data_IF_535127805776
#
_entry.id   IF_535127805776
#
_cell.length_a   1.000
_cell.length_b   1.000
_cell.length_c   1.000
_cell.angle_alpha   90.00
_cell.angle_beta   90.00
_cell.angle_gamma   90.00
#
_symmetry.space_group_name_H-M   'P 1'
#
loop_
_entity.id
_entity.type
_entity.pdbx_description
1 polymer ?
#
# COMPACT_ATOMS: atom_id res chain seq x y z
N UNK A 1 14.09 46.32 32.66
CA UNK A 1 13.21 45.69 32.78
C UNK A 1 12.85 44.35 33.13
N UNK A 2 13.07 43.65 33.67
CA UNK A 2 12.81 42.31 34.21
C UNK A 2 11.32 41.72 33.82
N UNK A 3 10.52 40.80 32.71
CA UNK A 3 9.36 40.23 33.60
C UNK A 3 9.92 38.98 33.81
N UNK A 4 9.17 38.38 34.49
CA UNK A 4 9.49 37.00 35.50
C UNK A 4 8.25 36.11 33.96
N UNK A 5 9.27 34.96 33.99
CA UNK A 5 8.20 33.96 33.63
C UNK A 5 7.79 33.00 34.72
N UNK A 6 5.56 32.67 34.63
CA UNK A 6 4.99 32.41 35.61
C UNK A 6 5.08 30.91 35.16
N UNK A 7 5.66 29.88 35.74
CA UNK A 7 5.60 28.69 35.31
C UNK A 7 4.19 28.23 35.95
N UNK A 8 3.65 27.55 35.54
CA UNK A 8 2.30 26.58 36.23
C UNK A 8 2.86 25.53 36.38
N UNK A 9 2.82 24.43 37.30
CA UNK A 9 2.99 23.01 37.61
C UNK A 9 1.48 22.08 36.96
N UNK A 10 1.17 21.75 35.73
CA UNK A 10 0.31 20.85 36.01
C UNK A 10 0.69 19.85 36.29
N UNK A 11 0.17 18.76 37.78
CA UNK A 11 0.45 17.86 38.16
C UNK A 11 -0.68 16.86 37.71
N UNK A 12 -0.30 15.99 36.95
CA UNK A 12 -0.90 14.95 36.19
C UNK A 12 -0.26 13.56 37.42
N UNK A 13 -1.81 13.25 37.67
CA UNK A 13 -2.19 12.36 38.83
C UNK A 13 -1.96 10.88 37.73
N UNK A 14 -0.89 10.13 37.89
CA UNK A 14 -0.90 8.60 37.83
C UNK A 14 -1.91 7.93 38.57
N UNK A 15 -2.81 7.19 37.94
CA UNK A 15 -3.63 6.06 38.15
C UNK A 15 -3.04 4.98 38.03
N UNK A 16 -2.64 4.33 39.00
CA UNK A 16 -2.39 2.86 38.96
C UNK A 16 -3.81 1.98 39.05
N UNK A 17 -4.28 1.19 38.29
CA UNK A 17 -5.37 0.25 38.63
C UNK A 17 -4.82 -0.89 38.33
N UNK A 18 -4.93 -2.31 39.34
CA UNK A 18 -4.05 -3.42 39.36
C UNK A 18 -5.49 -4.47 39.03
N UNK A 19 -5.69 -5.79 38.22
CA UNK A 19 -5.41 -6.84 38.09
C UNK A 19 -7.07 -6.78 38.35
N UNK A 20 -7.70 -7.53 37.75
CA UNK A 20 -8.27 -9.02 37.59
C UNK A 20 -8.41 -9.88 36.11
N UNK A 21 -7.91 -11.16 36.36
CA UNK A 21 -7.95 -12.54 35.65
C UNK A 21 -9.76 -12.63 35.74
N UNK A 22 -9.95 -13.55 35.30
CA UNK A 22 -10.47 -14.61 35.18
C UNK A 22 -9.98 -15.52 34.27
N UNK A 23 -9.25 -16.45 34.88
CA UNK A 23 -9.21 -17.99 34.45
C UNK A 23 -10.97 -18.69 33.88
N UNK A 24 -10.70 -19.15 32.29
CA UNK A 24 -11.52 -20.25 32.07
C UNK A 24 -11.35 -21.12 31.18
N UNK A 25 -10.48 -22.22 31.94
CA UNK A 25 -10.30 -23.61 31.27
C UNK A 25 -11.85 -23.87 30.83
N UNK A 26 -12.26 -24.58 29.43
CA UNK A 26 -12.84 -25.41 29.28
C UNK A 26 -12.07 -26.74 29.04
N UNK A 27 -12.18 -27.68 29.37
CA UNK A 27 -12.10 -29.29 29.36
C UNK A 27 -11.34 -29.86 27.99
N UNK A 28 -10.94 -30.66 28.15
CA UNK A 28 -10.58 -31.91 27.23
C UNK A 28 -11.67 -32.96 27.63
N UNK A 29 -12.21 -33.83 26.61
CA UNK A 29 -12.81 -34.89 26.65
C UNK A 29 -12.76 -35.60 25.07
N UNK A 30 -12.39 -37.01 25.32
CA UNK A 30 -12.16 -37.81 24.59
C UNK A 30 -12.51 -38.92 23.55
N UNK A 31 -11.94 -39.13 22.33
CA UNK A 31 -12.77 -40.63 22.14
C UNK A 31 -13.75 -40.90 20.61
N UNK A 32 -13.10 -40.83 19.22
CA UNK A 32 -13.18 -41.66 18.56
C UNK A 32 -14.60 -41.82 18.10
N UNK A 33 -14.72 -42.89 16.51
CA UNK A 33 -13.68 -43.69 15.83
C UNK A 33 -13.44 -43.38 14.60
N UNK A 34 -12.46 -44.06 13.82
CA UNK A 34 -11.82 -43.82 12.67
C UNK A 34 -12.86 -44.78 12.03
N UNK A 35 -13.15 -44.37 10.68
CA UNK A 35 -13.77 -45.13 9.28
C UNK A 35 -12.61 -44.90 8.06
N UNK A 36 -12.72 -46.19 7.89
CA UNK A 36 -11.32 -46.44 6.87
C UNK A 36 -12.57 -46.64 5.24
N UNK A 37 -12.09 -46.39 4.11
CA UNK A 37 -11.76 -47.03 3.08
C UNK A 37 -13.19 -46.67 2.46
N UNK A 38 -12.78 -45.45 0.95
CA UNK A 38 -12.86 -45.74 -0.60
C UNK A 38 -11.90 -45.33 -1.46
N UNK A 39 -11.12 -45.36 -2.15
CA UNK A 39 -11.09 -44.72 -3.98
C UNK A 39 -11.93 -45.96 -4.53
N UNK A 40 -11.78 -45.93 -5.98
CA UNK A 40 -11.31 -44.67 -6.81
C UNK A 40 -11.97 -44.27 -7.66
N UNK A 41 -12.02 -42.87 -8.11
CA UNK A 41 -12.38 -43.10 -9.83
C UNK A 41 -11.03 -41.86 -10.15
N UNK A 42 -11.00 -41.77 -11.69
CA UNK A 42 -10.25 -41.38 -12.75
C UNK A 42 -11.33 -40.46 -13.55
N UNK A 43 -10.41 -39.04 -13.48
CA UNK A 43 -10.99 -38.53 -15.00
C UNK A 43 -10.05 -36.87 -15.36
N UNK A 44 -9.58 -36.99 -16.37
CA UNK A 44 -8.97 -35.78 -16.99
C UNK A 44 -7.22 -35.27 -16.88
N UNK A 45 -6.45 -36.20 -17.85
CA UNK A 45 -5.24 -35.10 -17.96
C UNK A 45 -5.59 -34.74 -19.58
N UNK A 46 -5.62 -33.06 -19.39
CA UNK A 46 -5.84 -32.47 -20.20
C UNK A 46 -4.33 -32.14 -21.05
N UNK A 47 -3.98 -32.69 -22.20
CA UNK A 47 -2.65 -31.97 -22.89
C UNK A 47 -3.11 -31.66 -23.95
N UNK A 48 -2.81 -30.01 -24.16
CA UNK A 48 -2.62 -29.84 -25.99
C UNK A 48 -1.25 -30.24 -26.26
N UNK A 49 -0.88 -30.34 -27.62
CA UNK A 49 -1.07 -29.69 -28.51
C UNK A 49 -0.08 -30.66 -29.57
N UNK A 50 -0.85 -31.09 -30.80
CA UNK A 50 0.18 -31.81 -31.54
C UNK A 50 -0.60 -30.74 -32.99
N UNK A 51 -0.13 -29.67 -33.57
CA UNK A 51 -0.38 -29.02 -34.75
C UNK A 51 1.32 -28.84 -35.68
N UNK A 52 1.03 -29.80 -36.62
CA UNK A 52 2.11 -29.76 -37.75
C UNK A 52 3.41 -28.64 -37.85
N UNK A 53 4.01 -29.53 -38.29
CA UNK A 53 5.32 -28.66 -38.93
C UNK A 53 5.11 -28.89 -40.71
N UNK A 54 5.08 -27.89 -41.45
CA UNK A 54 6.12 -28.20 -42.97
C UNK A 54 6.96 -27.21 -42.95
N UNK A 55 8.38 -27.46 -43.10
CA UNK A 55 9.22 -27.26 -44.21
C UNK A 55 9.16 -25.85 -45.00
N UNK A 56 10.53 -25.21 -44.70
CA UNK A 56 11.35 -24.64 -45.55
C UNK A 56 11.20 -23.80 -46.80
N UNK A 57 11.43 -22.52 -46.90
CA UNK A 57 11.93 -22.24 -48.34
C UNK A 57 12.55 -20.58 -47.96
N UNK A 58 13.81 -20.24 -47.85
CA UNK A 58 14.89 -19.01 -48.33
C UNK A 58 14.10 -17.68 -48.73
N UNK A 59 14.51 -16.57 -47.93
CA UNK A 59 15.23 -15.62 -48.78
C UNK A 59 14.84 -14.29 -49.30
N UNK A 60 15.51 -13.05 -49.67
CA UNK A 60 16.66 -12.61 -49.10
C UNK A 60 16.37 -10.97 -48.48
N UNK A 61 17.57 -10.42 -47.88
CA UNK A 61 17.69 -9.69 -47.38
C UNK A 61 17.64 -8.19 -47.85
N UNK A 62 16.94 -6.84 -46.91
CA UNK A 62 17.42 -5.49 -47.50
C UNK A 62 17.87 -4.82 -46.02
N UNK A 63 18.75 -4.31 -46.68
CA UNK A 63 19.17 -3.22 -45.24
C UNK A 63 18.82 -2.14 -45.07
N UNK A 64 19.12 -1.66 -43.71
CA UNK A 64 18.50 -0.17 -43.72
C UNK A 64 18.70 -0.05 -42.15
N UNK A 65 19.81 0.63 -41.94
CA UNK A 65 20.25 0.84 -40.71
C UNK A 65 19.61 2.00 -39.96
N UNK A 66 19.72 2.08 -38.34
CA UNK A 66 19.84 3.01 -37.43
C UNK A 66 20.10 2.06 -36.25
N UNK A 67 21.06 2.52 -35.42
CA UNK A 67 21.24 2.08 -33.84
C UNK A 67 20.23 2.62 -33.20
N UNK A 68 18.98 1.29 -32.98
CA UNK A 68 18.28 2.03 -31.38
C UNK A 68 19.21 1.58 -30.80
N UNK A 69 20.06 1.77 -30.01
CA UNK A 69 20.46 1.22 -28.69
C UNK A 69 19.13 0.86 -27.83
N UNK A 70 19.07 -0.58 -27.08
CA UNK A 70 18.23 -0.74 -26.24
C UNK A 70 17.72 0.07 -25.72
N UNK A 71 16.55 0.64 -25.45
CA UNK A 71 16.09 1.44 -24.38
C UNK A 71 16.88 0.71 -23.33
N UNK A 72 17.49 1.94 -22.53
CA UNK A 72 18.56 1.86 -21.11
C UNK A 72 17.20 1.96 -20.23
N UNK A 73 17.00 0.99 -19.09
CA UNK A 73 15.98 1.19 -17.90
C UNK A 73 14.89 1.48 -17.91
N UNK A 74 14.08 0.76 -18.19
CA UNK A 74 12.72 0.74 -17.95
C UNK A 74 12.20 1.21 -16.86
N UNK A 75 11.95 3.14 -17.10
CA UNK A 75 11.44 3.59 -16.01
C UNK A 75 9.53 3.24 -16.45
N UNK A 76 9.55 1.70 -16.13
CA UNK A 76 7.72 1.46 -15.71
C UNK A 76 7.10 2.66 -14.71
N UNK A 77 6.34 3.48 -15.76
CA UNK A 77 5.94 4.44 -15.36
C UNK A 77 4.01 3.51 -14.37
N UNK A 78 4.21 3.82 -13.09
CA UNK A 78 3.04 2.93 -12.94
C UNK A 78 1.64 3.30 -13.70
N UNK A 79 0.87 2.25 -14.28
CA UNK A 79 -0.63 2.81 -14.93
C UNK A 79 -1.14 3.93 -14.09
N UNK A 80 -1.48 4.73 -14.33
CA UNK A 80 -2.73 6.37 -13.74
C UNK A 80 -3.55 5.15 -12.71
N UNK A 81 -3.53 5.91 -11.37
CA UNK A 81 -4.30 5.11 -10.45
C UNK A 81 -4.80 6.37 -9.61
N UNK A 82 -5.88 5.87 -8.92
CA UNK A 82 -6.25 7.23 -8.26
C UNK A 82 -6.08 7.33 -6.88
N UNK A 83 -5.48 8.08 -6.17
CA UNK A 83 -5.34 8.25 -5.18
C UNK A 83 -6.00 8.98 -4.34
N UNK A 84 -6.23 8.92 -2.77
CA UNK A 84 -7.48 9.04 -1.96
C UNK A 84 -7.26 10.89 -1.88
N UNK A 85 -5.75 10.90 -1.14
CA UNK A 85 -5.32 12.37 -0.53
C UNK A 85 -4.01 13.13 -0.50
N UNK A 86 -4.37 14.68 -0.44
CA UNK A 86 -2.79 14.96 0.00
C UNK A 86 -3.71 16.33 0.95
N UNK A 87 -4.49 16.99 0.82
CA UNK A 87 -5.47 17.70 1.60
C UNK A 87 -6.81 16.95 2.04
N UNK A 88 -7.24 17.70 2.97
CA UNK A 88 -8.19 17.06 3.11
C UNK A 88 -9.46 17.64 2.59
N UNK A 89 -9.63 18.42 1.27
CA UNK A 89 -10.38 18.60 0.65
C UNK A 89 -11.03 17.39 -0.19
N UNK A 90 -9.99 16.46 -0.17
CA UNK A 90 -10.03 14.99 -1.10
C UNK A 90 -11.02 14.02 -0.67
N UNK A 91 -10.98 14.15 0.80
CA UNK A 91 -11.84 12.78 1.61
C UNK A 91 -13.24 13.67 1.83
N UNK A 92 -14.02 14.56 1.45
CA UNK A 92 -15.17 14.49 1.47
C UNK A 92 -15.57 14.57 3.23
N UNK A 93 -16.59 15.58 3.45
CA UNK A 93 -17.33 16.32 4.67
C UNK A 93 -17.07 14.94 5.81
N UNK A 94 -16.70 15.44 6.67
CA UNK A 94 -15.91 14.53 8.13
C UNK A 94 -15.06 13.74 8.15
N UNK A 95 -14.08 13.71 7.09
CA UNK A 95 -12.86 13.00 7.14
C UNK A 95 -11.46 13.65 6.91
N UNK A 96 -10.66 13.09 7.27
CA UNK A 96 -9.34 14.08 7.21
C UNK A 96 -8.12 13.27 6.82
N UNK A 97 -7.55 13.81 5.84
CA UNK A 97 -6.14 13.16 4.83
C UNK A 97 -4.94 12.97 5.77
N UNK A 98 -4.39 11.86 5.72
CA UNK A 98 -3.05 11.13 6.31
C UNK A 98 -2.14 10.97 4.95
N UNK A 99 -1.89 12.61 4.93
CA UNK A 99 -0.95 12.91 3.62
C UNK A 99 0.29 12.21 3.60
N UNK A 100 0.99 11.82 4.58
CA UNK A 100 2.05 11.04 4.85
C UNK A 100 1.93 9.72 4.01
N UNK A 101 1.29 9.27 4.24
CA UNK A 101 0.63 7.91 3.45
C UNK A 101 0.97 7.59 1.76
N UNK A 102 1.38 6.68 1.37
CA UNK A 102 1.42 6.45 -0.36
C UNK A 102 0.07 6.75 -0.79
N UNK A 103 -0.60 7.26 -1.83
CA UNK A 103 -1.64 7.57 -2.20
C UNK A 103 -2.11 8.08 -1.28
N UNK A 104 -1.99 8.89 -0.14
CA UNK A 104 -2.91 9.17 1.01
C UNK A 104 -3.93 8.38 1.43
N UNK A 105 -4.40 8.46 2.79
CA UNK A 105 -5.65 7.49 3.33
C UNK A 105 -6.50 8.59 3.81
N UNK A 106 -7.84 8.70 3.53
CA UNK A 106 -8.90 9.41 4.03
C UNK A 106 -9.45 8.54 5.37
N UNK A 107 -9.13 9.10 6.54
CA UNK A 107 -9.50 8.74 7.74
C UNK A 107 -11.25 9.18 8.45
N UNK A 108 -12.11 8.72 9.22
CA UNK A 108 -12.76 9.03 10.30
C UNK A 108 -14.14 8.55 9.91
N UNK A 109 -13.89 7.21 9.25
CA UNK A 109 -15.05 6.40 8.33
C UNK A 109 -15.55 5.36 9.19
N UNK A 110 -16.91 5.59 9.25
CA UNK A 110 -18.27 5.19 9.89
C UNK A 110 -18.41 4.20 9.82
N UNK A 111 -17.72 2.78 9.05
CA UNK A 111 -18.63 1.65 8.24
C UNK A 111 -18.92 1.48 6.80
N UNK A 112 -18.84 2.98 6.31
CA UNK A 112 -18.29 2.71 4.43
C UNK A 112 -17.11 3.65 3.70
N UNK A 113 -16.83 3.95 2.93
CA UNK A 113 -15.72 5.10 2.62
C UNK A 113 -16.53 4.82 0.95
N UNK A 114 -16.28 6.28 0.25
CA UNK A 114 -17.04 7.03 -0.77
C UNK A 114 -15.66 7.65 -1.56
N UNK A 115 -14.60 7.76 -1.31
CA UNK A 115 -13.98 8.48 -1.57
C UNK A 115 -12.43 7.67 -2.25
N UNK A 116 -12.30 8.32 -3.64
CA UNK A 116 -11.69 8.20 -4.72
C UNK A 116 -12.09 6.41 -5.03
N UNK A 117 -10.69 5.47 -4.88
CA UNK A 117 -10.38 4.01 -5.15
C UNK A 117 -10.90 3.50 -3.99
N UNK A 118 -11.36 4.22 -2.66
CA UNK A 118 -11.78 3.06 -1.70
C UNK A 118 -13.21 3.37 -1.34
N UNK A 119 -13.34 1.49 -1.30
CA UNK A 119 -14.33 1.56 -1.19
C UNK A 119 -14.78 -0.08 0.24
N UNK A 120 -13.70 0.22 0.97
CA UNK A 120 -13.61 0.00 2.13
C UNK A 120 -13.44 0.57 3.82
N UNK A 121 -13.98 0.26 4.62
CA UNK A 121 -13.74 1.14 5.92
C UNK A 121 -13.59 0.26 6.93
N UNK A 122 -12.09 0.60 7.45
CA UNK A 122 -10.71 -0.78 7.74
C UNK A 122 -10.30 0.54 9.39
N UNK A 123 -10.57 -0.03 10.47
CA UNK A 123 -10.07 1.16 11.26
C UNK A 123 -9.54 2.60 11.08
N UNK A 124 -11.54 2.42 11.09
CA UNK A 124 -11.28 4.25 10.92
C UNK A 124 -10.81 5.04 9.05
N UNK A 125 -10.16 4.49 8.31
CA UNK A 125 -9.60 4.42 7.39
C UNK A 125 -9.90 4.13 6.36
N UNK A 126 -10.15 4.92 5.00
CA UNK A 126 -11.01 4.46 3.82
C UNK A 126 -9.99 3.90 3.39
N UNK A 127 -9.60 2.00 2.89
CA UNK A 127 -8.85 1.91 2.06
C UNK A 127 -9.30 0.90 0.83
N UNK A 128 -8.29 0.75 -0.22
CA UNK A 128 -8.30 0.19 -1.39
C UNK A 128 -8.62 -1.20 -1.11
N UNK A 129 -9.40 -1.84 -1.60
CA UNK A 129 -9.90 -3.22 -2.04
C UNK A 129 -8.56 -3.84 -2.72
N UNK A 130 -8.14 -5.09 -2.59
CA UNK A 130 -7.36 -5.92 -3.30
C UNK A 130 -6.98 -7.40 -3.40
N UNK A 131 -6.77 -7.95 -4.23
CA UNK A 131 -6.19 -9.24 -4.24
C UNK A 131 -4.91 -9.66 -4.40
N UNK A 132 -3.92 -8.76 -4.79
CA UNK A 132 -2.41 -9.00 -4.56
C UNK A 132 -1.76 -7.36 -4.23
N UNK A 133 -0.28 -7.33 -4.06
CA UNK A 133 0.36 -5.91 -3.50
C UNK A 133 0.44 -5.27 -4.71
N UNK A 134 0.38 -5.92 -6.09
CA UNK A 134 0.46 -4.88 -7.75
C UNK A 134 -0.83 -4.22 -7.39
N UNK A 135 -1.87 -4.25 -7.14
CA UNK A 135 -3.08 -4.24 -7.44
C UNK A 135 -3.16 -2.47 -6.32
N UNK A 136 -2.16 -2.65 -5.04
CA UNK A 136 -2.11 -1.31 -4.16
C UNK A 136 -1.54 -0.40 -5.01
N UNK A 137 -1.26 0.63 -4.44
CA UNK A 137 -0.35 2.07 -5.16
C UNK A 137 1.04 1.56 -4.19
N UNK A 138 1.94 1.67 -5.54
CA UNK A 138 3.32 1.82 -4.42
C UNK A 138 3.43 2.07 -2.82
N UNK A 139 4.00 1.70 -2.63
CA UNK A 139 4.67 1.46 -1.09
C UNK A 139 3.14 1.31 -0.28
N UNK A 140 2.66 0.89 -0.56
CA UNK A 140 1.16 -0.42 0.24
C UNK A 140 1.58 -1.79 -0.74
N UNK A 141 1.10 -2.79 0.43
CA UNK A 141 0.58 -4.02 -0.01
C UNK A 141 -0.58 -4.47 0.42
N UNK A 142 -1.08 -5.80 -0.10
CA UNK A 142 -2.27 -6.03 0.15
C UNK A 142 -2.51 -7.23 1.26
N UNK A 143 -3.15 -6.63 2.50
CA UNK A 143 -3.42 -7.74 3.62
C UNK A 143 -3.98 -9.33 3.39
N UNK A 144 -4.26 -9.97 4.16
CA UNK A 144 -4.76 -11.11 4.32
C UNK A 144 -6.24 -10.66 3.60
N UNK A 145 -7.19 -9.99 4.16
CA UNK A 145 -8.46 -9.57 4.40
C UNK A 145 -8.52 -8.66 3.13
N UNK A 146 -7.90 -8.57 2.05
CA UNK A 146 -8.18 -8.14 0.94
C UNK A 146 -8.15 -7.01 0.85
N UNK A 147 -7.39 -5.73 1.49
CA UNK A 147 -7.16 -4.52 1.75
C UNK A 147 -5.71 -3.67 1.81
N UNK A 148 -5.39 -2.76 0.95
CA UNK A 148 -4.60 -2.14 0.43
C UNK A 148 -3.90 -1.64 2.21
N UNK A 149 -3.15 -1.83 2.41
CA UNK A 149 -2.29 -1.32 3.98
C UNK A 149 -0.71 -0.97 3.68
N UNK A 150 -0.37 -0.29 4.62
CA UNK A 150 0.82 0.50 4.85
C UNK A 150 1.89 -0.58 4.77
N UNK A 151 2.75 -0.88 3.61
CA UNK A 151 3.89 -1.36 3.17
C UNK A 151 4.85 -1.62 4.57
N UNK A 152 5.17 -2.37 5.79
CA UNK A 152 6.45 -2.54 6.62
C UNK A 152 7.69 -2.65 5.80
N UNK A 153 8.10 -1.45 6.76
CA UNK A 153 9.82 -1.41 6.27
C UNK A 153 10.64 -1.59 7.35
N UNK A 154 12.24 -1.76 7.18
CA UNK A 154 13.09 -2.26 7.63
C UNK A 154 14.27 -0.83 7.54
N UNK A 155 14.95 -0.57 8.56
CA UNK A 155 16.26 0.51 7.61
C UNK A 155 15.47 1.97 7.53
N UNK A 156 16.13 2.39 6.68
CA UNK A 156 16.11 3.90 6.45
C UNK A 156 16.15 3.89 4.64
N UNK A 157 15.43 4.79 4.25
CA UNK A 157 15.61 5.03 2.64
C UNK A 157 14.14 4.87 1.78
N UNK A 158 14.92 3.97 1.01
CA UNK A 158 14.01 3.35 -0.51
C UNK A 158 13.85 2.54 -0.88
N UNK A 159 14.46 1.10 -0.22
CA UNK A 159 14.81 0.19 -0.74
C UNK A 159 13.93 -0.61 -0.43
N UNK A 160 13.02 -0.95 0.27
CA UNK A 160 11.64 -1.46 0.66
C UNK A 160 10.56 -1.19 -0.04
N UNK A 161 10.31 0.19 0.01
CA UNK A 161 9.38 1.19 -0.43
C UNK A 161 9.39 1.60 -1.51
N UNK A 162 10.33 1.61 -2.46
CA UNK A 162 10.38 1.92 -4.39
C UNK A 162 11.00 3.63 -3.93
N UNK A 163 11.02 3.78 -5.51
CA UNK A 163 12.02 5.26 -5.36
C UNK A 163 10.82 6.43 -4.93
N UNK A 164 9.79 6.67 -4.58
CA UNK A 164 8.83 7.81 -4.49
C UNK A 164 8.83 7.38 -3.00
N UNK A 165 8.82 6.49 -1.99
CA UNK A 165 8.77 6.62 -0.53
C UNK A 165 9.60 6.40 -0.25
N UNK A 166 9.90 6.63 1.47
CA UNK A 166 10.99 6.21 2.55
C UNK A 166 10.70 5.43 3.50
N UNK A 167 11.13 4.90 4.00
CA UNK A 167 10.92 4.45 5.37
C UNK A 167 11.02 5.12 6.82
N UNK A 168 9.32 5.04 7.26
CA UNK A 168 9.79 6.15 8.15
C UNK A 168 8.94 5.18 9.39
N UNK A 169 9.50 5.37 10.35
CA UNK A 169 8.78 4.68 11.88
C UNK A 169 8.20 3.10 11.19
N UNK A 170 8.94 2.70 10.61
CA UNK A 170 8.55 1.27 10.45
C UNK A 170 7.47 1.21 8.86
N UNK A 171 7.43 1.96 8.82
CA UNK A 171 6.35 1.92 7.43
C UNK A 171 6.85 3.22 6.33
N UNK A 172 6.70 2.33 4.98
CA UNK A 172 6.58 3.45 3.62
C UNK A 172 5.63 4.43 4.24
N UNK A 173 6.16 5.69 3.69
CA UNK A 173 5.59 6.82 3.63
C UNK A 173 5.99 7.84 2.17
N UNK A 174 5.12 8.93 2.46
CA UNK A 174 5.67 9.81 0.98
C UNK A 174 6.99 10.66 1.75
N UNK A 175 8.07 11.15 0.61
CA UNK A 175 9.02 11.64 1.44
C UNK A 175 8.40 13.43 1.74
N UNK A 176 9.02 13.59 2.47
CA UNK A 176 8.89 15.16 2.99
C UNK A 176 9.99 15.64 1.71
N UNK A 177 9.71 17.10 1.90
CA UNK A 177 10.43 18.02 0.71
C UNK A 177 10.44 19.44 1.21
N UNK A 178 11.58 20.05 1.40
CA UNK A 178 11.97 21.89 1.92
C UNK A 178 11.31 22.56 0.19
N UNK A 179 11.07 23.50 0.72
CA UNK A 179 11.26 24.63 -0.13
C UNK A 179 11.92 24.19 -1.17
N UNK A 180 12.44 24.24 -2.25
CA UNK A 180 13.35 24.42 -3.67
C UNK A 180 14.30 22.98 -3.45
N UNK A 181 13.68 22.03 -2.80
CA UNK A 181 14.34 20.46 -3.21
C UNK A 181 13.39 19.62 -4.05
N UNK A 182 14.41 19.33 -4.81
CA UNK A 182 13.72 18.44 -6.06
C UNK A 182 12.84 16.92 -5.18
N UNK A 183 11.84 17.02 -5.33
CA UNK A 183 11.27 15.33 -5.40
C UNK A 183 11.97 14.18 -6.05
N UNK A 184 11.91 13.11 -5.99
CA UNK A 184 11.70 11.75 -7.13
C UNK A 184 11.63 12.22 -8.10
N UNK A 185 12.29 11.86 -9.50
CA UNK A 185 11.03 12.17 -10.86
C UNK A 185 9.68 11.14 -10.53
N UNK A 186 8.53 11.45 -11.20
CA UNK A 186 7.69 11.29 -10.98
C UNK A 186 6.94 11.44 -9.51
N UNK A 187 6.98 12.37 -8.81
CA UNK A 187 6.46 13.05 -8.00
C UNK A 187 6.86 14.76 -7.77
N UNK A 188 5.76 15.17 -7.17
CA UNK A 188 5.68 17.18 -7.04
C UNK A 188 5.53 17.12 -5.13
N UNK A 189 6.58 17.99 -5.31
CA UNK A 189 6.48 18.70 -3.72
C UNK A 189 5.05 19.62 -3.69
N UNK A 190 4.11 19.20 -3.24
CA UNK A 190 2.98 19.94 -3.07
C UNK A 190 2.77 19.81 -1.49
N UNK A 191 2.32 21.17 -1.06
CA UNK A 191 1.54 22.08 0.17
C UNK A 191 0.44 20.78 0.66
N UNK A 192 0.69 19.83 2.16
CA UNK A 192 -0.26 19.02 2.63
C UNK A 192 -0.95 19.08 3.92
N UNK A 193 -1.81 18.98 4.99
CA UNK A 193 -2.13 19.34 6.43
C UNK A 193 -0.92 19.06 7.01
N UNK A 194 0.32 18.12 6.72
CA UNK A 194 1.07 17.99 7.64
C UNK A 194 2.32 18.48 7.48
N UNK A 195 2.65 19.11 6.31
CA UNK A 195 3.78 19.84 5.92
C UNK A 195 3.86 19.75 3.97
N UNK A 196 4.91 19.52 3.79
CA UNK A 196 5.44 19.26 2.46
C UNK A 196 5.91 18.04 1.93
N UNK A 197 4.90 17.25 0.90
CA UNK A 197 5.66 16.08 0.61
C UNK A 197 5.46 16.04 -0.58
N UNK A 198 6.24 14.79 -1.14
CA UNK A 198 6.18 14.55 -2.55
C UNK A 198 5.33 13.48 -2.72
N UNK A 199 4.38 14.27 -3.61
CA UNK A 199 3.38 13.40 -4.02
C UNK A 199 3.18 13.07 -5.53
N UNK A 200 2.81 11.60 -5.72
CA UNK A 200 2.72 10.88 -7.16
C UNK A 200 2.51 11.41 -7.75
N UNK A 201 2.78 11.98 -9.00
CA UNK A 201 2.60 12.66 -10.16
C UNK A 201 1.20 11.54 -11.12
N UNK A 202 2.04 10.41 -10.96
CA UNK A 202 0.94 9.43 -11.74
C UNK A 202 -0.13 8.59 -10.99
N UNK A 203 -0.93 9.37 -9.42
CA UNK A 203 -1.90 9.48 -9.17
C UNK A 203 -2.83 10.69 -9.66
N UNK A 204 -4.31 10.19 -9.79
CA UNK A 204 -5.08 11.52 -9.88
C UNK A 204 -6.19 11.27 -8.65
N UNK A 205 -6.10 12.81 -8.26
CA UNK A 205 -7.00 12.39 -7.07
C UNK A 205 -8.12 13.42 -7.09
N UNK A 206 -9.49 13.18 -6.04
CA UNK A 206 -10.57 13.70 -6.58
C UNK A 206 -11.14 15.39 -6.15
#
# INVERSE_FOLDING_TARGET
MRALALVVPVALTLAAACGSTPDTTPTEDDAGPAIDAAAPKDAATSKPQDAASPEDASLPATDGGRDAAPPTDGSVVPPTRKGQCFTDAHCGAGLTCVAGSPGGFCSGCGGSCSVGPADQCNFATCNESCTKDEDCTPGLRCNASGTCILKSCTGTGTSTCGPFHSCQSGFCRRISCAAGETCPSGTDCKTTATGRLCVETFLTFP
#
